data_IF_118807970988
#
_entry.id   IF_118807970988
#
_cell.length_a   1.000
_cell.length_b   1.000
_cell.length_c   1.000
_cell.angle_alpha   90.00
_cell.angle_beta   90.00
_cell.angle_gamma   90.00
#
_symmetry.space_group_name_H-M   'P 1'
#
loop_
_entity.id
_entity.type
_entity.pdbx_description
1 polymer ?
#
# COMPACT_ATOMS: atom_id res chain seq x y z
N UNK A 1 27.54 19.42 -6.71
CA UNK A 1 25.97 18.46 -7.38
C UNK A 1 24.79 19.47 -6.43
N UNK A 2 24.21 19.81 -7.39
CA UNK A 2 23.02 20.26 -6.80
C UNK A 2 22.14 19.08 -5.75
N UNK A 3 21.94 19.53 -4.45
CA UNK A 3 21.07 18.20 -3.60
C UNK A 3 19.48 19.15 -4.01
N UNK A 4 18.38 17.78 -4.17
CA UNK A 4 17.15 18.04 -4.22
C UNK A 4 16.12 17.48 -3.30
N UNK A 5 15.77 18.10 -2.00
CA UNK A 5 14.99 17.26 -1.14
C UNK A 5 13.95 16.42 -2.29
N UNK A 6 13.80 15.10 -1.48
CA UNK A 6 12.67 14.35 -1.96
C UNK A 6 10.99 14.99 -2.41
N UNK A 7 10.68 15.89 -1.10
CA UNK A 7 9.41 16.52 -1.15
C UNK A 7 9.20 16.92 -2.04
N UNK A 8 10.36 17.74 -2.79
CA UNK A 8 9.84 18.52 -3.88
C UNK A 8 9.58 17.69 -5.24
N UNK A 9 9.98 16.85 -5.11
CA UNK A 9 10.01 16.17 -6.17
C UNK A 9 8.37 15.22 -6.16
N UNK A 10 7.89 14.84 -4.91
CA UNK A 10 6.37 14.80 -4.23
C UNK A 10 5.46 15.46 -4.74
N UNK A 11 5.81 17.01 -4.59
CA UNK A 11 4.75 17.61 -4.46
C UNK A 11 4.87 17.74 -6.18
N UNK A 12 5.18 18.12 -6.79
CA UNK A 12 5.26 18.10 -8.01
C UNK A 12 4.72 16.98 -8.78
N UNK A 13 4.85 15.83 -8.23
CA UNK A 13 4.17 14.53 -8.60
C UNK A 13 2.54 14.47 -8.56
N UNK A 14 2.27 14.96 -7.14
CA UNK A 14 0.99 14.61 -6.21
C UNK A 14 0.14 15.67 -7.20
N UNK A 15 1.12 16.85 -6.97
CA UNK A 15 -0.13 17.91 -7.82
C UNK A 15 -0.34 18.06 -9.46
N UNK A 16 0.82 17.79 -10.16
CA UNK A 16 0.60 17.17 -11.79
C UNK A 16 -0.45 15.76 -11.64
N UNK A 17 -0.19 15.22 -10.76
CA UNK A 17 -1.51 13.84 -10.98
C UNK A 17 -2.77 14.10 -10.57
N UNK A 18 -3.17 15.08 -9.83
CA UNK A 18 -3.95 14.94 -9.20
C UNK A 18 -5.28 14.80 -9.58
N UNK A 19 -5.21 15.29 -11.21
CA UNK A 19 -6.50 14.96 -12.00
C UNK A 19 -6.56 13.62 -12.40
N UNK A 20 -5.59 13.01 -12.63
CA UNK A 20 -6.04 11.71 -12.81
C UNK A 20 -7.20 11.01 -11.98
N UNK A 21 -7.12 11.40 -10.93
CA UNK A 21 -7.76 10.30 -9.99
C UNK A 21 -9.28 10.10 -9.79
N UNK A 22 -9.87 9.39 -9.68
CA UNK A 22 -11.56 8.87 -10.02
C UNK A 22 -11.75 9.54 -9.19
N UNK A 23 -13.51 10.39 -9.05
CA UNK A 23 -14.22 11.79 -8.19
C UNK A 23 -14.82 10.63 -7.00
N UNK A 24 -14.50 9.32 -7.05
CA UNK A 24 -14.97 8.12 -6.25
C UNK A 24 -13.60 7.85 -4.99
N UNK A 25 -12.65 8.51 -5.57
CA UNK A 25 -11.88 8.37 -4.53
C UNK A 25 -12.23 9.58 -3.24
N UNK A 26 -11.11 8.80 -2.26
CA UNK A 26 -10.90 9.51 -0.11
C UNK A 26 -11.26 11.10 -1.12
N UNK A 27 -12.26 11.88 -0.73
CA UNK A 27 -11.93 13.20 -0.30
C UNK A 27 -12.01 14.32 0.92
N UNK A 28 -10.95 15.24 1.31
CA UNK A 28 -11.35 15.62 2.45
C UNK A 28 -11.31 17.34 1.89
N UNK A 29 -12.39 18.17 2.66
CA UNK A 29 -12.61 19.79 1.96
C UNK A 29 -12.82 19.50 0.41
N UNK A 30 -12.89 18.68 -0.19
CA UNK A 30 -13.45 18.61 -1.90
C UNK A 30 -11.85 18.38 -3.13
N UNK A 31 -10.76 17.98 -2.17
CA UNK A 31 -9.80 18.14 -2.42
C UNK A 31 -9.37 16.06 -2.66
N UNK A 32 -9.16 15.49 -3.96
CA UNK A 32 -9.10 14.26 -3.66
C UNK A 32 -7.72 14.00 -3.27
N UNK A 33 -7.77 13.13 -1.94
CA UNK A 33 -6.18 12.49 -1.82
C UNK A 33 -5.50 11.31 -2.49
N UNK A 34 -6.09 10.39 -3.63
CA UNK A 34 -5.32 9.57 -4.70
C UNK A 34 -5.56 8.76 -3.86
N UNK A 35 -4.58 8.04 -4.14
CA UNK A 35 -4.56 6.56 -3.12
C UNK A 35 -4.09 6.84 -1.74
N UNK A 36 -5.16 7.03 -1.05
CA UNK A 36 -5.57 7.24 0.61
C UNK A 36 -6.96 6.31 0.35
N UNK A 37 -6.69 5.41 1.64
CA UNK A 37 -8.34 4.75 1.88
C UNK A 37 -8.47 5.09 3.06
N UNK A 38 -10.23 5.00 3.80
CA UNK A 38 -10.26 4.48 4.95
C UNK A 38 -10.40 3.04 5.62
N UNK A 39 -9.71 3.33 6.48
CA UNK A 39 -9.60 1.67 7.37
C UNK A 39 -9.98 1.74 8.57
N UNK A 40 -10.80 0.68 8.32
CA UNK A 40 -12.05 0.43 9.78
C UNK A 40 -11.27 0.00 11.03
N UNK A 41 -10.38 -1.02 10.97
CA UNK A 41 -8.68 -0.74 11.77
C UNK A 41 -8.09 -0.23 12.49
N UNK A 42 -8.02 1.07 12.10
CA UNK A 42 -7.61 2.27 12.62
C UNK A 42 -8.45 3.02 13.45
N UNK A 43 -7.95 3.67 14.61
CA UNK A 43 -8.98 4.91 15.63
C UNK A 43 -9.91 5.55 14.54
N UNK A 44 -11.32 5.26 14.96
CA UNK A 44 -12.23 6.29 14.11
C UNK A 44 -12.75 7.56 15.20
N UNK A 45 -13.09 8.57 13.49
CA UNK A 45 -13.55 9.85 14.77
C UNK A 45 -15.15 8.85 15.05
N UNK A 46 -14.97 9.49 16.47
CA UNK A 46 -16.51 9.78 16.98
C UNK A 46 -17.71 10.44 16.58
N UNK A 47 -18.57 10.43 15.64
CA UNK A 47 -19.54 11.06 15.70
C UNK A 47 -20.24 11.98 16.91
N UNK A 48 -19.95 13.49 16.39
CA UNK A 48 -20.00 13.95 17.56
C UNK A 48 -20.23 13.95 19.16
N UNK A 49 -19.21 14.14 19.95
CA UNK A 49 -19.02 14.31 21.39
C UNK A 49 -20.20 15.22 21.85
N UNK A 50 -21.33 15.68 20.97
CA UNK A 50 -22.19 16.79 22.15
C UNK A 50 -23.26 15.67 22.13
N UNK A 51 -23.90 13.92 21.84
CA UNK A 51 -24.71 13.58 21.45
C UNK A 51 -24.67 12.24 22.40
N UNK A 52 -23.71 12.03 23.18
CA UNK A 52 -23.25 10.88 23.92
C UNK A 52 -22.59 11.08 24.85
N UNK A 53 -23.21 11.12 25.86
CA UNK A 53 -22.52 10.98 27.69
C UNK A 53 -21.43 10.62 28.13
N UNK A 54 -21.01 9.60 26.93
CA UNK A 54 -19.83 9.20 27.52
C UNK A 54 -18.57 8.78 26.34
N UNK A 55 -17.92 9.48 26.33
CA UNK A 55 -16.31 9.83 25.84
C UNK A 55 -16.09 7.74 26.05
N UNK A 56 -15.63 7.34 24.57
CA UNK A 56 -15.10 6.25 24.57
C UNK A 56 -13.31 6.22 25.01
N UNK A 57 -13.16 7.55 25.21
CA UNK A 57 -11.76 7.58 25.20
C UNK A 57 -11.60 8.05 26.49
N UNK A 58 -10.14 7.46 27.46
CA UNK A 58 -9.74 8.30 28.68
C UNK A 58 -10.24 9.58 28.88
N UNK A 59 -10.12 10.19 29.87
CA UNK A 59 -10.46 11.94 30.34
C UNK A 59 -8.70 11.90 29.91
N UNK A 60 -8.69 12.99 28.75
CA UNK A 60 -7.19 13.76 28.52
C UNK A 60 -7.47 13.31 27.26
N UNK A 61 -8.31 12.59 25.99
CA UNK A 61 -7.81 11.70 24.77
C UNK A 61 -8.68 12.90 23.93
N UNK A 62 -8.45 13.28 22.77
CA UNK A 62 -9.63 14.26 22.13
C UNK A 62 -10.18 12.92 21.27
N UNK A 63 -10.91 13.02 20.65
CA UNK A 63 -11.38 11.95 19.27
C UNK A 63 -10.34 11.94 18.04
N UNK A 64 -10.23 10.75 17.46
CA UNK A 64 -9.03 10.84 16.53
C UNK A 64 -9.81 11.89 15.54
N UNK A 65 -9.25 12.58 14.85
CA UNK A 65 -9.42 13.09 13.91
C UNK A 65 -9.53 12.47 12.02
N UNK A 66 -10.23 13.11 11.24
CA UNK A 66 -10.65 12.03 9.95
C UNK A 66 -9.79 11.04 9.56
N UNK A 67 -8.25 11.74 9.48
CA UNK A 67 -7.35 12.03 8.45
C UNK A 67 -6.43 10.59 9.65
N UNK A 68 -6.94 10.77 10.92
CA UNK A 68 -5.84 9.35 11.64
C UNK A 68 -6.82 7.91 11.12
N UNK A 69 -7.63 8.20 10.43
CA UNK A 69 -8.70 6.99 9.88
C UNK A 69 -8.14 6.57 8.50
N UNK A 70 -7.18 7.16 7.64
CA UNK A 70 -6.95 7.18 6.45
C UNK A 70 -5.47 6.40 6.15
N UNK A 71 -5.68 5.70 5.71
CA UNK A 71 -3.89 5.09 4.89
C UNK A 71 -4.03 5.48 3.81
N UNK A 72 -2.63 6.57 4.09
CA UNK A 72 -2.11 6.82 2.70
C UNK A 72 -1.32 5.81 1.98
N UNK A 73 -1.61 5.66 1.05
CA UNK A 73 -0.30 4.37 0.01
C UNK A 73 0.34 4.77 -0.79
N UNK A 74 -0.44 5.91 -1.74
CA UNK A 74 0.19 7.01 -2.83
C UNK A 74 1.51 6.06 -3.39
N UNK A 75 1.06 4.65 -3.58
CA UNK A 75 1.99 3.79 -4.58
C UNK A 75 2.34 4.14 -5.71
N UNK A 76 1.49 5.01 -6.80
CA UNK A 76 2.31 5.23 -7.95
C UNK A 76 3.08 6.52 -7.93
N UNK A 77 2.83 7.14 -6.83
CA UNK A 77 3.87 8.91 -6.80
C UNK A 77 4.82 8.44 -6.53
N UNK A 78 5.23 7.00 -4.88
CA UNK A 78 6.08 6.99 -4.66
C UNK A 78 6.97 5.66 -5.53
N UNK A 79 6.00 5.23 -6.42
CA UNK A 79 6.81 4.51 -7.66
C UNK A 79 7.40 5.24 -8.84
N UNK A 80 6.71 6.46 -8.59
CA UNK A 80 7.54 7.35 -10.11
C UNK A 80 8.44 8.12 -9.32
N UNK A 81 8.99 8.39 -8.08
CA UNK A 81 10.02 9.27 -7.12
C UNK A 81 11.11 7.94 -7.87
N UNK A 82 11.02 6.76 -7.21
CA UNK A 82 11.48 5.73 -7.42
C UNK A 82 12.23 5.45 -8.70
N UNK A 83 11.16 5.55 -9.81
CA UNK A 83 11.59 5.19 -11.16
C UNK A 83 12.34 6.48 -11.79
N UNK A 84 12.08 7.98 -11.59
CA UNK A 84 12.82 9.05 -11.83
C UNK A 84 13.66 9.58 -11.27
N UNK A 85 14.38 9.44 -9.98
CA UNK A 85 15.45 9.74 -9.23
C UNK A 85 16.66 9.37 -10.07
N UNK A 86 17.17 7.98 -10.00
CA UNK A 86 18.31 7.01 -10.89
C UNK A 86 18.40 8.01 -12.48
N UNK A 87 17.34 8.73 -13.14
CA UNK A 87 17.41 8.89 -14.65
C UNK A 87 17.66 10.48 -13.88
N UNK A 88 17.48 10.78 -13.70
CA UNK A 88 17.33 12.39 -12.64
C UNK A 88 18.98 12.49 -12.44
N UNK A 89 19.29 11.90 -11.65
CA UNK A 89 20.80 11.99 -10.91
C UNK A 89 21.70 11.47 -12.27
N UNK A 90 21.66 10.77 -13.03
CA UNK A 90 22.69 10.82 -14.06
C UNK A 90 22.47 11.38 -14.98
N UNK A 91 21.71 12.11 -15.59
CA UNK A 91 21.17 13.05 -16.54
C UNK A 91 21.44 14.63 -16.30
N UNK A 92 21.07 14.57 -14.85
CA UNK A 92 20.98 16.33 -14.84
C UNK A 92 21.80 16.58 -13.57
N UNK A 93 23.04 15.62 -13.18
CA UNK A 93 23.72 15.61 -12.39
C UNK A 93 23.34 15.97 -10.99
N UNK A 94 22.46 15.74 -10.28
CA UNK A 94 21.19 15.91 -9.28
C UNK A 94 21.65 14.93 -8.05
N UNK A 95 21.39 15.45 -6.99
CA UNK A 95 21.70 14.55 -5.81
C UNK A 95 19.92 14.40 -4.90
N UNK A 96 19.37 13.72 -4.79
CA UNK A 96 17.97 13.67 -4.08
C UNK A 96 18.39 13.04 -2.54
N UNK A 97 18.00 14.18 -1.62
CA UNK A 97 18.28 13.90 -0.16
C UNK A 97 16.34 13.25 0.47
N UNK A 98 16.53 12.67 1.60
CA UNK A 98 15.21 12.20 2.05
C UNK A 98 14.54 10.98 1.44
N UNK A 99 15.47 10.30 0.59
CA UNK A 99 15.24 9.13 -0.02
C UNK A 99 14.62 7.78 0.84
N UNK A 100 15.04 7.96 2.24
CA UNK A 100 14.44 7.05 3.24
C UNK A 100 13.15 7.47 3.88
N UNK A 101 12.45 8.48 3.58
CA UNK A 101 11.01 9.07 3.12
C UNK A 101 10.40 8.05 2.76
N UNK A 102 10.15 7.76 1.78
CA UNK A 102 9.68 6.30 0.60
C UNK A 102 9.69 4.93 1.28
N UNK A 103 8.11 4.85 1.29
CA UNK A 103 7.83 3.14 2.04
C UNK A 103 8.52 2.27 1.04
N UNK A 104 8.24 0.81 1.63
CA UNK A 104 7.91 -0.35 0.58
C UNK A 104 6.32 0.28 -0.25
N UNK A 105 6.45 -0.65 -1.32
CA UNK A 105 5.20 -0.33 -2.43
C UNK A 105 4.19 -1.94 -1.94
N UNK A 106 2.96 -1.60 -1.23
CA UNK A 106 2.40 -2.92 -1.16
C UNK A 106 2.14 -3.29 -2.57
N UNK A 107 1.96 -4.60 -3.13
CA UNK A 107 2.33 -5.37 -4.33
C UNK A 107 1.30 -6.90 -4.58
N UNK A 108 0.70 -7.09 -5.35
CA UNK A 108 0.47 -8.71 -5.14
C UNK A 108 1.43 -9.81 -4.63
N UNK A 109 2.70 -9.26 -5.35
CA UNK A 109 4.11 -10.25 -5.25
C UNK A 109 4.25 -10.09 -3.92
N UNK A 110 4.50 -9.06 -2.85
CA UNK A 110 4.82 -9.01 -1.82
C UNK A 110 3.88 -9.27 -0.49
N UNK A 111 2.77 -9.00 -0.98
CA UNK A 111 1.50 -8.88 -0.15
C UNK A 111 0.99 -10.65 0.34
N UNK A 112 1.17 -11.22 -1.38
CA UNK A 112 0.86 -12.26 -2.07
C UNK A 112 1.90 -13.81 -0.72
N UNK A 113 3.17 -13.42 -0.97
CA UNK A 113 4.10 -13.94 -0.43
C UNK A 113 3.95 -14.22 1.19
N UNK A 114 3.64 -13.28 1.56
CA UNK A 114 3.11 -13.19 2.89
C UNK A 114 2.00 -14.39 3.22
N UNK A 115 0.70 -13.99 2.58
CA UNK A 115 -0.27 -14.83 2.57
C UNK A 115 -0.10 -15.82 2.16
N UNK A 116 1.07 -16.58 1.40
CA UNK A 116 1.14 -18.14 0.41
C UNK A 116 2.44 -18.69 1.53
N UNK A 117 3.07 -18.05 2.26
CA UNK A 117 3.73 -18.26 3.39
C UNK A 117 3.18 -18.57 4.89
N UNK A 118 1.96 -18.04 4.77
CA UNK A 118 0.91 -18.04 6.17
C UNK A 118 1.07 -17.36 6.79
N UNK A 119 2.55 -16.32 7.11
CA UNK A 119 2.32 -15.04 7.83
C UNK A 119 1.25 -14.24 7.86
N UNK A 120 0.08 -14.38 6.48
CA UNK A 120 -1.19 -13.36 6.94
C UNK A 120 -1.97 -14.53 6.71
N UNK A 121 -3.39 -14.64 7.03
CA UNK A 121 -4.72 -15.09 6.69
C UNK A 121 -5.95 -14.70 6.71
N UNK A 122 -6.56 -14.79 5.87
CA UNK A 122 -8.05 -14.21 6.31
C UNK A 122 -8.77 -15.13 7.35
N UNK A 123 -9.59 -13.97 8.02
CA UNK A 123 -10.71 -14.20 8.66
C UNK A 123 -11.86 -15.21 7.86
N UNK A 124 -12.15 -16.03 8.64
CA UNK A 124 -13.14 -16.96 7.96
C UNK A 124 -14.16 -16.45 7.43
N UNK A 125 -14.64 -15.13 7.50
CA UNK A 125 -15.61 -14.93 7.73
C UNK A 125 -14.98 -14.17 6.46
N UNK A 126 -14.40 -13.50 6.24
CA UNK A 126 -13.96 -12.33 5.09
C UNK A 126 -13.34 -13.74 4.34
N UNK A 127 -13.40 -14.77 4.50
CA UNK A 127 -12.78 -15.60 3.13
C UNK A 127 -14.02 -16.17 2.78
N UNK A 128 -15.26 -16.37 3.55
CA UNK A 128 -16.10 -17.16 2.56
C UNK A 128 -16.62 -15.99 1.93
N UNK A 129 -17.08 -14.45 2.34
CA UNK A 129 -17.56 -13.65 1.86
C UNK A 129 -17.02 -13.22 0.15
N UNK A 130 -15.54 -13.26 0.41
CA UNK A 130 -14.39 -13.17 -0.92
C UNK A 130 -14.56 -14.00 -1.39
N UNK A 131 -14.94 -15.63 -1.59
CA UNK A 131 -15.73 -16.55 -2.17
C UNK A 131 -16.87 -16.36 -2.84
N UNK A 132 -17.90 -15.81 -2.57
CA UNK A 132 -19.00 -15.58 -2.85
C UNK A 132 -19.08 -14.41 -3.57
N UNK A 133 -18.37 -12.86 -3.13
CA UNK A 133 -18.13 -12.32 -4.70
C UNK A 133 -17.59 -13.17 -5.41
N UNK A 134 -16.67 -13.80 -5.58
CA UNK A 134 -16.07 -14.72 -6.40
C UNK A 134 -17.13 -15.63 -7.43
N UNK A 135 -18.06 -16.28 -6.96
CA UNK A 135 -19.15 -16.90 -7.39
C UNK A 135 -20.16 -16.41 -8.36
N UNK A 136 -19.98 -14.81 -7.76
CA UNK A 136 -20.84 -14.02 -8.17
C UNK A 136 -20.37 -13.19 -9.08
N UNK A 137 -19.50 -12.78 -9.11
CA UNK A 137 -18.67 -12.16 -10.63
C UNK A 137 -18.78 -13.22 -12.16
N UNK A 138 -18.28 -14.33 -11.24
CA UNK A 138 -18.21 -15.61 -12.39
C UNK A 138 -19.98 -15.73 -12.62
N UNK A 139 -20.65 -15.71 -12.39
CA UNK A 139 -21.94 -15.97 -12.28
C UNK A 139 -22.38 -15.19 -13.45
N UNK A 140 -22.47 -13.92 -13.00
CA UNK A 140 -22.70 -12.43 -14.02
C UNK A 140 -21.76 -12.65 -15.10
N UNK A 141 -21.09 -12.55 -15.47
CA UNK A 141 -19.81 -12.63 -16.26
C UNK A 141 -19.79 -13.54 -17.57
N UNK A 142 -20.40 -14.75 -16.59
CA UNK A 142 -20.36 -15.93 -18.37
C UNK A 142 -19.37 -16.50 -18.13
N UNK A 143 -17.89 -16.19 -17.46
CA UNK A 143 -16.35 -16.48 -17.72
C UNK A 143 -15.89 -17.73 -16.63
N UNK A 144 -15.32 -18.55 -16.49
CA UNK A 144 -15.04 -19.21 -15.79
C UNK A 144 -13.99 -19.18 -15.19
N UNK A 145 -13.00 -18.74 -14.16
CA UNK A 145 -12.20 -18.33 -13.41
C UNK A 145 -11.04 -19.72 -13.84
N UNK A 146 -10.08 -19.89 -14.08
CA UNK A 146 -9.01 -20.65 -14.12
C UNK A 146 -8.36 -21.54 -12.34
N UNK A 147 -8.96 -20.50 -11.55
CA UNK A 147 -8.64 -20.55 -9.94
C UNK A 147 -9.95 -20.00 -9.10
N UNK A 148 -9.89 -20.96 -8.06
CA UNK A 148 -11.29 -20.06 -7.06
C UNK A 148 -10.57 -19.58 -6.01
N UNK A 149 -10.72 -17.95 -5.94
CA UNK A 149 -10.19 -17.31 -5.11
C UNK A 149 -10.64 -16.08 -4.48
N UNK A 150 -10.53 -15.96 -2.87
CA UNK A 150 -11.38 -15.20 -2.91
C UNK A 150 -11.44 -13.83 -3.42
N UNK A 151 -12.44 -12.96 -3.56
CA UNK A 151 -12.26 -11.60 -4.89
C UNK A 151 -12.88 -10.43 -3.60
N UNK A 152 -12.02 -9.33 -3.53
CA UNK A 152 -12.56 -8.11 -2.90
C UNK A 152 -12.79 -6.71 -3.71
N UNK A 153 -13.17 -5.40 -3.64
CA UNK A 153 -13.06 -4.54 -4.37
C UNK A 153 -11.53 -4.04 -3.74
N UNK A 154 -11.20 -3.10 -4.31
CA UNK A 154 -9.68 -1.88 -4.39
C UNK A 154 -10.26 -1.33 -2.58
N UNK A 155 -11.44 -0.97 -2.65
CA UNK A 155 -12.25 -0.10 -1.17
C UNK A 155 -12.38 -1.11 -0.49
N UNK A 156 -12.22 -2.18 -0.17
CA UNK A 156 -12.86 -3.35 0.74
C UNK A 156 -11.54 -3.11 1.82
N UNK A 157 -12.23 -3.39 3.24
CA UNK A 157 -11.22 -3.00 4.63
C UNK A 157 -10.39 -3.98 4.11
N UNK A 158 -10.49 -5.71 3.94
CA UNK A 158 -9.46 -6.93 3.44
C UNK A 158 -8.32 -6.10 2.97
N UNK A 159 -8.35 -5.32 1.85
CA UNK A 159 -7.16 -4.91 0.47
C UNK A 159 -6.70 -3.61 1.29
N UNK A 160 -7.50 -2.72 1.84
CA UNK A 160 -6.92 -1.80 2.42
C UNK A 160 -5.71 -1.82 3.31
N UNK A 161 -6.44 -3.13 4.55
CA UNK A 161 -6.12 -3.39 6.09
C UNK A 161 -4.23 -4.39 5.19
N UNK A 162 -4.68 -5.38 4.09
CA UNK A 162 -3.87 -6.15 3.42
C UNK A 162 -2.68 -5.45 3.05
N UNK A 163 -3.27 -4.22 2.16
CA UNK A 163 -1.65 -3.46 2.04
C UNK A 163 -1.33 -2.68 2.81
N UNK A 164 -1.70 -2.22 4.08
CA UNK A 164 -0.82 -1.33 5.03
C UNK A 164 -0.65 -2.46 6.03
N UNK A 165 -0.33 -3.94 6.63
CA UNK A 165 0.33 -4.40 7.38
C UNK A 165 1.75 -4.97 6.13
N UNK A 166 0.86 -5.08 5.00
CA UNK A 166 2.24 -5.85 3.75
C UNK A 166 3.21 -4.20 3.61
N UNK A 167 3.07 -3.19 4.08
CA UNK A 167 4.14 -1.99 4.23
C UNK A 167 4.90 -2.29 5.13
N UNK A 168 4.54 -2.35 6.43
CA UNK A 168 5.14 -2.31 7.74
C UNK A 168 5.66 -3.85 7.76
N UNK A 169 5.02 -4.87 7.22
CA UNK A 169 6.21 -6.23 7.31
C UNK A 169 7.06 -5.87 6.15
N UNK A 170 7.26 -5.91 4.84
CA UNK A 170 8.22 -5.08 4.35
C UNK A 170 9.62 -4.34 5.19
N UNK A 171 9.62 -3.40 6.11
CA UNK A 171 10.83 -2.96 6.80
C UNK A 171 11.22 -3.35 7.40
N UNK A 172 10.11 -4.90 8.19
CA UNK A 172 10.74 -5.70 9.07
C UNK A 172 11.51 -6.50 8.36
N UNK A 173 10.79 -7.30 7.43
CA UNK A 173 11.44 -8.47 6.11
C UNK A 173 12.66 -7.97 6.11
N UNK A 174 13.11 -6.67 5.35
CA UNK A 174 14.39 -5.86 5.17
C UNK A 174 15.52 -6.28 6.09
N UNK A 175 15.29 -6.06 7.62
CA UNK A 175 16.08 -6.22 8.64
C UNK A 175 16.24 -7.27 8.83
N UNK A 176 15.41 -8.54 8.48
CA UNK A 176 15.65 -9.71 8.73
C UNK A 176 16.25 -10.06 7.56
N UNK A 177 15.77 -9.54 6.44
CA UNK A 177 17.27 -10.53 5.21
C UNK A 177 18.47 -10.03 5.42
N UNK A 178 18.49 -8.24 5.61
CA UNK A 178 19.89 -8.15 6.26
C UNK A 178 20.82 -8.72 7.49
N UNK A 179 20.18 -8.92 7.69
CA UNK A 179 20.33 -9.60 9.11
C UNK A 179 20.76 -11.48 8.79
N UNK A 180 20.44 -11.96 7.79
CA UNK A 180 20.51 -13.33 7.31
C UNK A 180 22.10 -13.66 6.47
N UNK A 181 21.69 -12.29 5.64
CA UNK A 181 22.65 -12.05 4.45
C UNK A 181 23.64 -11.37 4.98
N UNK A 182 24.25 -11.03 6.26
CA UNK A 182 25.51 -10.04 6.48
C UNK A 182 26.70 -10.62 6.18
N UNK A 183 26.88 -11.74 6.10
CA UNK A 183 27.96 -12.11 5.45
C UNK A 183 28.74 -12.70 4.22
N UNK A 184 27.30 -12.94 3.10
CA UNK A 184 27.72 -12.70 1.98
C UNK A 184 27.26 -11.22 1.50
N UNK A 185 26.73 -9.89 1.84
CA UNK A 185 26.76 -8.72 1.82
C UNK A 185 28.13 -8.10 2.08
N UNK A 186 29.15 -8.66 2.49
CA UNK A 186 30.33 -8.12 2.92
C UNK A 186 29.77 -7.15 4.21
N UNK A 187 28.91 -7.20 4.79
CA UNK A 187 28.92 -6.08 6.21
C UNK A 187 27.93 -4.80 5.39
N UNK A 188 27.52 -4.80 3.89
CA UNK A 188 26.58 -3.90 3.24
C UNK A 188 25.08 -4.48 3.63
N UNK A 189 24.13 -3.22 3.48
CA UNK A 189 22.61 -3.55 3.99
C UNK A 189 22.10 -3.18 2.51
N UNK A 190 21.06 -4.13 2.33
CA UNK A 190 20.14 -3.73 1.11
C UNK A 190 19.64 -2.45 1.52
N UNK A 191 19.29 -1.63 0.79
CA UNK A 191 18.17 -0.71 0.76
C UNK A 191 16.76 -1.65 0.75
N UNK A 192 15.62 -1.05 1.23
CA UNK A 192 13.91 -1.60 0.60
C UNK A 192 14.11 -1.77 -0.70
N UNK A 193 14.12 -1.14 -1.30
CA UNK A 193 14.01 -0.99 -3.09
C UNK A 193 15.14 -1.83 -3.78
N UNK A 194 16.14 -2.19 -3.30
CA UNK A 194 16.95 -3.29 -3.38
C UNK A 194 16.34 -4.42 -3.15
N UNK A 195 16.30 -4.77 -2.05
CA UNK A 195 15.46 -6.11 -1.89
C UNK A 195 14.54 -5.99 -2.51
N UNK A 196 13.14 -5.13 -2.44
CA UNK A 196 12.07 -5.48 -3.53
C UNK A 196 12.82 -6.00 -4.98
N UNK A 197 13.52 -5.58 -5.61
CA UNK A 197 14.20 -5.60 -7.12
C UNK A 197 14.21 -7.02 -7.17
N UNK A 198 15.13 -7.12 -5.78
CA UNK A 198 16.10 -8.87 -5.95
C UNK A 198 14.90 -9.72 -5.82
N UNK A 199 14.06 -9.46 -4.88
CA UNK A 199 12.77 -10.35 -4.96
C UNK A 199 12.49 -10.59 -5.84
N UNK A 200 11.83 -9.55 -6.35
CA UNK A 200 10.79 -10.00 -7.63
C UNK A 200 11.45 -10.93 -8.70
N UNK A 201 12.56 -10.57 -9.25
CA UNK A 201 13.13 -11.37 -10.16
C UNK A 201 13.01 -12.62 -10.04
N UNK A 202 13.21 -13.55 -8.60
CA UNK A 202 12.66 -14.99 -8.65
C UNK A 202 11.41 -15.50 -8.16
N UNK A 203 10.25 -14.49 -8.10
CA UNK A 203 8.72 -14.97 -8.21
C UNK A 203 7.88 -15.19 -9.27
N UNK A 204 8.86 -15.15 -10.66
CA UNK A 204 8.27 -15.51 -11.39
C UNK A 204 7.61 -16.97 -11.98
N UNK A 205 6.97 -17.34 -11.28
CA UNK A 205 7.32 -18.98 -11.41
C UNK A 205 5.54 -19.21 -11.35
N UNK A 206 4.61 -18.67 -10.42
CA UNK A 206 3.63 -19.12 -9.91
C UNK A 206 2.53 -18.09 -9.90
N UNK A 207 1.42 -17.85 -10.88
CA UNK A 207 0.24 -16.48 -10.61
C UNK A 207 -0.60 -17.12 -9.61
N UNK A 208 0.13 -16.32 -8.94
CA UNK A 208 -1.12 -16.65 -7.35
C UNK A 208 -1.86 -15.26 -7.25
N UNK A 209 -2.77 -15.26 -7.40
CA UNK A 209 -3.90 -14.22 -7.64
C UNK A 209 -4.06 -13.13 -8.82
N UNK A 210 -4.48 -13.41 -9.38
CA UNK A 210 -5.13 -12.09 -10.53
C UNK A 210 -6.20 -11.46 -10.02
N UNK A 211 -4.83 -9.77 -9.74
CA UNK A 211 -6.11 -8.83 -9.84
C UNK A 211 -5.80 -8.12 -10.63
N UNK A 212 -7.45 -8.11 -11.01
CA UNK A 212 -7.75 -7.71 -12.76
C UNK A 212 -7.31 -6.25 -12.62
N UNK A 213 -6.05 -6.07 -13.04
CA UNK A 213 -5.97 -4.38 -12.86
C UNK A 213 -6.95 -3.47 -13.94
N UNK A 214 -7.56 -4.04 -14.66
CA UNK A 214 -8.54 -3.38 -15.54
C UNK A 214 -9.25 -2.17 -14.95
N UNK A 215 -9.68 -2.41 -13.76
CA UNK A 215 -10.07 -1.29 -12.78
C UNK A 215 -9.89 -0.48 -12.17
N UNK A 216 -8.71 0.11 -12.48
CA UNK A 216 -7.49 0.93 -11.31
C UNK A 216 -7.56 1.76 -12.69
N UNK A 217 -9.09 2.14 -13.00
CA UNK A 217 -9.06 3.63 -13.90
C UNK A 217 -9.36 4.50 -12.75
#
# INVERSE_FOLDING_TARGET
MPIVPLPVLWNVLMDGMASIWPSSRTTINGATLGDAWPCQSLPQPTPNPHTSGLSPFPPGQNSPALWESILPFHKLTQWLCYSLMHPMQTLLGIHFAGTELLTGLPEYRNGGLFVDLGVLTLKPDDMQRGLDNYAEHFRSSGVKGVEVAPMFKASDDVVVEWRGVTVGFLDMLRVEVNKALKSELNGNELSLPQLLEAGSWKVRSHPIYTWDESHVG
#
